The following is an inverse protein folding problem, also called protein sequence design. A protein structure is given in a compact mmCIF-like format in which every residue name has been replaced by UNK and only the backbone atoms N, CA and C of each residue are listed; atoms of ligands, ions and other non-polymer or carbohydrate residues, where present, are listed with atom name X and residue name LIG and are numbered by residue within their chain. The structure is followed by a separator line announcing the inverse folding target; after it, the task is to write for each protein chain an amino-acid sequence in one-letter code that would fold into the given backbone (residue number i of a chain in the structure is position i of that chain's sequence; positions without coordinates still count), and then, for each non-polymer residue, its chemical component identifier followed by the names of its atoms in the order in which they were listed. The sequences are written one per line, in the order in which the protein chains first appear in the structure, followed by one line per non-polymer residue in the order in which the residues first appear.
data_IF_237102718563
#
_entry.id   IF_237102718563
#
_cell.length_a   1.000
_cell.length_b   1.000
_cell.length_c   1.000
_cell.angle_alpha   90.00
_cell.angle_beta   90.00
_cell.angle_gamma   90.00
#
_symmetry.space_group_name_H-M   'P 1'
#
loop_
_entity.id
_entity.type
_entity.pdbx_description
1 polymer ?
#
# COMPACT_ATOMS: atom_id res chain seq x y z
N UNK A 1 4.73 14.26 -27.86
CA UNK A 1 5.15 14.47 -26.24
C UNK A 1 4.32 14.60 -25.62
N UNK A 2 2.77 14.30 -25.26
CA UNK A 2 2.13 14.25 -24.01
C UNK A 2 2.49 13.73 -23.42
N UNK A 3 2.40 12.19 -24.35
CA UNK A 3 2.53 10.79 -23.67
C UNK A 3 4.20 10.68 -23.39
N UNK A 4 5.26 11.46 -23.47
CA UNK A 4 6.52 11.65 -22.87
C UNK A 4 6.52 11.78 -21.44
N UNK A 5 5.45 12.86 -21.11
CA UNK A 5 5.66 13.98 -20.32
C UNK A 5 4.57 13.05 -19.13
N UNK A 6 3.73 12.13 -19.32
CA UNK A 6 2.70 11.50 -19.07
C UNK A 6 3.98 10.09 -18.42
N UNK A 7 4.82 9.49 -19.55
CA UNK A 7 6.28 8.62 -18.88
C UNK A 7 6.99 8.94 -17.72
N UNK A 8 7.34 10.10 -17.97
CA UNK A 8 8.33 10.78 -17.19
C UNK A 8 7.94 11.12 -15.84
N UNK A 9 6.43 11.64 -15.95
CA UNK A 9 5.86 11.47 -14.17
C UNK A 9 5.78 10.32 -13.97
N UNK A 10 5.11 8.96 -14.36
CA UNK A 10 5.39 8.18 -13.76
C UNK A 10 6.69 7.19 -13.61
N UNK A 11 7.73 7.51 -14.34
CA UNK A 11 9.28 7.37 -13.45
C UNK A 11 9.63 8.33 -12.82
N UNK A 12 9.47 9.23 -12.39
CA UNK A 12 9.56 9.79 -11.30
C UNK A 12 8.68 9.15 -10.55
N UNK A 13 7.65 9.03 -10.20
CA UNK A 13 6.59 8.08 -9.21
C UNK A 13 7.42 6.91 -8.91
N UNK A 14 7.69 6.37 -9.96
CA UNK A 14 8.45 5.20 -9.39
C UNK A 14 9.81 5.28 -8.85
N UNK A 15 10.32 6.43 -8.77
CA UNK A 15 11.72 6.66 -8.01
C UNK A 15 11.05 7.21 -6.37
N UNK A 16 10.43 8.53 -6.96
CA UNK A 16 9.82 9.31 -5.65
C UNK A 16 9.40 8.22 -4.43
N UNK A 17 8.39 7.39 -4.75
CA UNK A 17 7.56 6.19 -3.91
C UNK A 17 8.07 5.88 -2.87
N UNK A 18 9.44 4.91 -3.64
CA UNK A 18 10.43 3.92 -2.26
C UNK A 18 11.35 4.89 -1.51
N UNK A 19 11.51 5.88 -2.15
CA UNK A 19 12.60 7.34 -1.52
C UNK A 19 11.41 7.83 -0.63
N UNK A 20 10.35 8.35 -0.70
CA UNK A 20 9.90 8.71 0.72
C UNK A 20 9.55 7.27 1.94
N UNK A 21 9.04 6.18 1.47
CA UNK A 21 9.43 4.99 2.14
C UNK A 21 10.44 5.23 2.71
N UNK A 22 11.48 5.22 2.65
CA UNK A 22 12.84 4.73 2.78
C UNK A 22 13.27 5.76 4.49
N UNK A 23 12.84 7.53 3.39
CA UNK A 23 12.81 8.41 4.13
C UNK A 23 11.98 8.64 5.52
N UNK A 24 10.88 8.31 5.16
CA UNK A 24 9.46 8.31 6.66
C UNK A 24 9.40 7.52 7.59
N UNK A 25 10.80 5.84 6.96
CA UNK A 25 11.19 4.66 8.10
C UNK A 25 12.54 5.84 8.67
N UNK A 26 13.20 6.44 8.13
CA UNK A 26 14.60 7.00 8.65
C UNK A 26 14.26 8.00 9.76
N UNK A 27 13.06 8.83 9.46
CA UNK A 27 13.10 10.13 10.17
C UNK A 27 11.82 9.95 11.17
N UNK A 28 11.18 8.39 11.13
CA UNK A 28 10.31 8.00 11.94
C UNK A 28 8.71 8.74 11.77
N UNK A 29 8.31 8.72 10.19
CA UNK A 29 7.20 9.47 9.89
C UNK A 29 6.23 8.30 10.14
N UNK A 30 5.07 8.47 10.52
CA UNK A 30 3.82 7.60 10.94
C UNK A 30 2.90 7.56 9.71
N UNK A 31 2.97 7.99 8.65
CA UNK A 31 2.23 7.58 7.52
C UNK A 31 2.92 6.37 6.72
N UNK A 32 1.28 5.67 6.83
CA UNK A 32 1.28 4.11 6.48
C UNK A 32 1.85 4.13 4.57
N UNK A 33 2.68 3.18 4.19
CA UNK A 33 2.62 2.74 3.11
C UNK A 33 1.91 3.55 1.29
N UNK A 34 0.85 3.03 1.82
CA UNK A 34 -0.44 3.12 1.21
C UNK A 34 -0.40 5.01 0.86
N UNK A 35 -0.25 5.79 1.96
CA UNK A 35 -0.24 7.26 1.67
C UNK A 35 0.96 7.70 1.53
N UNK A 36 1.83 7.25 1.48
CA UNK A 36 3.36 7.54 0.95
C UNK A 36 3.00 7.49 -0.85
N UNK A 37 2.39 6.63 -1.09
CA UNK A 37 2.23 6.12 -2.60
C UNK A 37 1.44 6.95 -2.86
N UNK A 38 0.16 7.13 -2.56
CA UNK A 38 -0.56 8.26 -2.98
C UNK A 38 0.04 9.43 -2.88
N UNK A 39 0.91 10.08 -1.84
CA UNK A 39 1.45 11.59 -1.81
C UNK A 39 1.89 11.60 -3.32
N UNK A 40 3.38 10.72 -3.33
CA UNK A 40 3.72 9.96 -4.68
C UNK A 40 3.78 10.24 -5.84
N UNK A 41 2.30 9.92 -6.15
CA UNK A 41 1.12 9.78 -7.24
C UNK A 41 0.44 11.30 -7.45
N UNK A 42 0.20 11.77 -6.62
CA UNK A 42 -0.71 13.33 -6.76
C UNK A 42 0.68 13.93 -7.37
N UNK A 43 1.74 14.08 -6.03
CA UNK A 43 3.06 14.96 -6.80
C UNK A 43 3.85 14.92 -7.90
N UNK A 44 3.98 13.85 -8.56
CA UNK A 44 4.52 13.30 -10.01
C UNK A 44 3.42 13.43 -10.95
N UNK A 45 2.03 13.65 -10.70
CA UNK A 45 1.26 13.76 -11.90
C UNK A 45 1.01 15.81 -11.90
N UNK A 46 0.26 15.89 -10.63
CA UNK A 46 0.52 16.96 -10.69
C UNK A 46 1.93 18.32 -11.32
N UNK A 47 3.20 18.05 -11.00
CA UNK A 47 4.40 18.61 -11.56
C UNK A 47 4.43 17.98 -12.78
N UNK A 48 4.15 16.98 -12.96
CA UNK A 48 4.56 16.10 -15.01
C UNK A 48 3.19 17.10 -15.27
N UNK A 49 2.04 17.23 -14.74
CA UNK A 49 0.87 18.03 -15.67
C UNK A 49 1.49 19.59 -15.74
N UNK A 50 1.89 20.32 -14.74
CA UNK A 50 1.79 21.30 -14.84
C UNK A 50 3.15 21.41 -15.52
N UNK A 51 4.10 20.75 -15.60
CA UNK A 51 5.39 20.92 -16.94
C UNK A 51 5.05 20.41 -18.28
N UNK A 52 4.53 19.88 -18.16
CA UNK A 52 3.20 19.38 -19.59
C UNK A 52 3.15 20.70 -20.29
N UNK A 53 2.08 21.81 -19.47
CA UNK A 53 1.20 22.98 -19.73
C UNK A 53 1.80 23.94 -20.02
N UNK A 54 3.62 23.89 -19.47
CA UNK A 54 3.88 24.66 -19.68
C UNK A 54 5.45 24.94 -20.96
N UNK A 55 5.79 23.74 -21.60
CA UNK A 55 6.81 23.52 -22.28
C UNK A 55 6.33 22.62 -23.81
N UNK A 56 4.98 22.05 -23.47
CA UNK A 56 4.48 21.11 -24.76
C UNK A 56 3.39 22.31 -25.04
N UNK A 57 3.67 22.77 -26.57
CA UNK A 57 2.90 23.52 -27.42
C UNK A 57 1.37 22.33 -27.50
N UNK A 58 0.62 22.29 -27.24
CA UNK A 58 -0.67 21.78 -27.58
C UNK A 58 -1.00 20.77 -26.74
N UNK A 59 -0.51 21.00 -25.14
CA UNK A 59 -0.63 19.92 -24.56
C UNK A 59 -1.64 19.01 -24.00
N UNK A 60 -1.75 18.14 -24.34
CA UNK A 60 -3.10 16.56 -24.37
C UNK A 60 -3.07 16.12 -23.04
N UNK A 61 -3.64 16.97 -22.25
CA UNK A 61 -3.81 15.80 -20.84
C UNK A 61 -4.06 14.67 -20.91
N UNK A 62 -5.11 14.37 -21.53
CA UNK A 62 -5.45 12.86 -21.38
C UNK A 62 -4.77 12.06 -22.05
N UNK A 63 -3.94 12.24 -23.27
CA UNK A 63 -2.39 11.45 -23.39
C UNK A 63 -1.41 11.23 -22.45
N UNK A 64 -1.07 12.03 -21.62
CA UNK A 64 -0.03 12.44 -20.22
C UNK A 64 -1.12 11.15 -19.12
N UNK A 65 -2.24 11.64 -18.97
CA UNK A 65 -2.82 10.99 -18.23
C UNK A 65 -2.68 9.58 -18.01
N UNK A 66 -3.10 9.08 -19.32
CA UNK A 66 -3.40 7.79 -19.61
C UNK A 66 -2.25 7.00 -19.30
N UNK A 67 -1.18 6.94 -19.81
CA UNK A 67 0.03 6.60 -19.65
C UNK A 67 0.73 6.56 -18.60
N UNK A 68 0.64 7.92 -17.70
CA UNK A 68 1.00 7.88 -16.72
C UNK A 68 0.24 7.08 -15.01
N UNK A 69 -1.26 6.41 -15.77
CA UNK A 69 -2.33 6.21 -14.91
C UNK A 69 -2.29 4.78 -15.38
N UNK A 70 -1.69 4.05 -16.26
CA UNK A 70 -1.22 2.81 -16.61
C UNK A 70 -0.31 2.31 -16.03
N UNK A 71 0.58 2.79 -15.61
CA UNK A 71 2.25 2.35 -15.16
C UNK A 71 2.15 3.16 -13.31
N UNK A 72 1.52 3.75 -13.04
CA UNK A 72 1.28 4.21 -11.88
C UNK A 72 0.37 2.52 -10.90
N UNK A 73 -1.31 2.28 -11.74
CA UNK A 73 -2.05 1.77 -11.48
C UNK A 73 -1.12 0.12 -11.55
N UNK A 74 -0.27 -0.40 -12.82
CA UNK A 74 0.21 -1.56 -12.55
C UNK A 74 1.60 -1.54 -11.44
N UNK A 75 1.98 -0.62 -10.87
CA UNK A 75 3.19 -0.33 -9.96
C UNK A 75 2.55 -0.61 -8.34
N UNK A 76 0.97 -0.02 -8.18
CA UNK A 76 0.65 -0.05 -6.90
C UNK A 76 -0.47 -1.61 -6.87
N UNK A 77 -0.35 -2.03 -8.07
CA UNK A 77 -0.99 -3.62 -7.96
C UNK A 77 0.45 -4.39 -7.70
N UNK A 78 1.54 -4.41 -8.48
CA UNK A 78 2.52 -5.09 -7.85
C UNK A 78 2.90 -4.46 -6.51
N UNK A 79 3.15 -3.11 -6.18
CA UNK A 79 3.53 -3.56 -4.82
C UNK A 79 2.54 -3.94 -3.80
N UNK A 80 1.12 -4.08 -4.10
CA UNK A 80 -0.01 -4.70 -2.90
C UNK A 80 -0.06 -6.42 -3.21
N UNK A 81 0.21 -6.46 -4.25
CA UNK A 81 -0.37 -8.15 -4.64
C UNK A 81 1.21 -8.78 -4.56
N UNK A 82 2.07 -8.10 -4.60
CA UNK A 82 3.62 -9.29 -5.03
C UNK A 82 4.51 -8.39 -3.95
N UNK A 83 4.92 -7.18 -3.60
CA UNK A 83 5.82 -7.11 -2.56
C UNK A 83 5.19 -6.98 -1.28
N UNK A 84 4.18 -7.23 -0.96
CA UNK A 84 3.03 -7.19 0.09
C UNK A 84 2.64 -8.80 0.49
N UNK A 85 3.16 -9.36 -0.66
CA UNK A 85 2.48 -11.03 -0.33
C UNK A 85 3.17 -12.00 0.43
N UNK A 86 2.48 -12.26 1.22
CA UNK A 86 2.84 -13.80 2.26
C UNK A 86 3.62 -14.43 1.67
N UNK A 87 3.04 -15.04 0.25
CA UNK A 87 4.16 -16.42 0.16
C UNK A 87 5.38 -15.35 -0.37
N UNK A 88 5.67 -14.79 -0.69
CA UNK A 88 7.27 -13.77 -0.70
C UNK A 88 7.98 -13.92 0.90
N UNK A 89 7.29 -13.61 1.42
CA UNK A 89 7.75 -13.35 2.62
C UNK A 89 8.32 -14.63 3.26
N UNK A 90 7.30 -15.54 2.94
CA UNK A 90 7.52 -17.21 3.28
C UNK A 90 9.17 -17.35 2.50
N UNK A 91 8.92 -17.01 1.22
CA UNK A 91 10.06 -17.89 0.35
C UNK A 91 11.35 -16.66 0.55
N UNK A 92 11.24 -15.68 0.89
CA UNK A 92 12.70 -14.73 1.57
C UNK A 92 13.13 -15.62 2.68
N UNK A 93 12.16 -15.55 3.97
CA UNK A 93 12.47 -16.32 5.17
C UNK A 93 13.01 -17.61 5.33
N UNK A 94 12.64 -18.43 4.11
CA UNK A 94 13.46 -20.04 3.62
C UNK A 94 14.44 -19.76 2.98
N UNK A 95 14.94 -18.28 2.61
CA UNK A 95 16.15 -18.21 1.73
C UNK A 95 17.15 -17.93 2.76
N UNK A 96 16.66 -17.04 4.20
CA UNK A 96 17.61 -16.82 5.22
C UNK A 96 17.95 -18.08 6.02
N UNK A 97 17.47 -19.16 5.86
CA UNK A 97 17.90 -20.34 6.61
C UNK A 97 18.87 -20.93 5.78
N UNK A 98 19.91 -21.76 6.73
CA UNK A 98 20.93 -22.88 6.36
C UNK A 98 20.92 -23.31 5.37
N UNK A 99 19.72 -24.28 5.62
CA UNK A 99 19.56 -25.27 4.86
C UNK A 99 18.05 -25.04 3.99
N UNK A 100 17.60 -23.24 4.10
CA UNK A 100 16.32 -23.06 3.17
C UNK A 100 15.14 -23.43 3.13
N UNK A 101 14.86 -24.61 4.46
CA UNK A 101 14.15 -25.16 4.46
C UNK A 101 13.47 -24.58 6.12
N UNK A 102 12.30 -25.15 6.05
CA UNK A 102 11.72 -24.98 7.77
C UNK A 102 9.80 -26.18 7.64
N UNK A 103 9.92 -26.84 8.53
CA UNK A 103 8.36 -26.76 8.90
C UNK A 103 7.48 -26.19 8.40
N UNK A 104 6.05 -26.54 8.38
CA UNK A 104 5.27 -25.49 8.25
C UNK A 104 4.32 -24.92 9.32
N UNK A 105 4.68 -25.52 10.67
CA UNK A 105 4.44 -25.32 11.57
C UNK A 105 5.21 -24.02 12.40
N UNK A 106 6.94 -24.20 11.79
CA UNK A 106 7.83 -22.96 11.85
C UNK A 106 7.62 -21.86 11.21
N UNK A 107 6.52 -21.77 9.94
CA UNK A 107 6.34 -20.80 9.14
C UNK A 107 5.31 -20.36 9.35
N UNK A 108 4.51 -20.84 10.63
CA UNK A 108 2.42 -20.47 10.89
C UNK A 108 3.24 -19.93 12.04
N UNK A 109 3.82 -20.62 12.73
CA UNK A 109 3.91 -20.12 14.12
C UNK A 109 4.73 -18.19 14.05
N UNK A 110 5.77 -18.03 13.23
CA UNK A 110 6.19 -16.53 13.12
C UNK A 110 5.65 -15.81 12.41
N UNK A 111 4.92 -16.39 11.17
CA UNK A 111 4.50 -15.32 9.98
C UNK A 111 3.17 -14.70 10.80
N UNK A 112 2.30 -15.93 11.02
CA UNK A 112 1.05 -15.36 11.47
C UNK A 112 0.83 -14.41 12.67
N UNK A 113 1.22 -14.62 13.36
CA UNK A 113 1.45 -13.25 14.53
C UNK A 113 2.15 -12.15 13.83
N UNK A 114 3.29 -12.16 13.58
CA UNK A 114 4.04 -11.05 12.73
C UNK A 114 2.75 -9.88 11.82
N UNK A 115 2.28 -11.18 11.11
CA UNK A 115 0.96 -10.33 9.88
C UNK A 115 -0.02 -9.61 11.17
N UNK A 116 -0.32 -10.37 12.23
CA UNK A 116 -1.44 -9.50 12.50
C UNK A 116 -1.01 -8.66 13.64
N UNK A 117 0.12 -8.76 14.41
CA UNK A 117 0.63 -7.82 14.68
C UNK A 117 0.94 -6.54 14.53
N UNK A 118 1.48 -6.53 13.44
CA UNK A 118 1.75 -5.21 12.56
C UNK A 118 0.35 -4.41 12.41
N UNK A 119 -0.40 -5.34 11.59
CA UNK A 119 -1.76 -4.73 11.86
C UNK A 119 -2.32 -3.97 12.74
N UNK A 120 -2.29 -4.75 13.57
CA UNK A 120 -2.82 -4.21 15.20
C UNK A 120 -2.27 -2.87 15.54
N UNK A 121 -0.48 -3.02 15.43
CA UNK A 121 0.07 -2.00 15.38
C UNK A 121 -0.03 -0.45 14.34
N UNK A 122 -0.70 -0.96 13.21
CA UNK A 122 -0.72 0.81 12.13
C UNK A 122 -2.39 0.87 12.76
N UNK A 123 -3.40 0.13 13.29
CA UNK A 123 -4.39 0.95 13.73
C UNK A 123 -4.31 1.29 15.29
N UNK A 124 -3.72 1.12 15.94
CA UNK A 124 -3.46 1.72 17.35
C UNK A 124 -2.63 3.45 17.25
N UNK A 125 -1.66 2.95 16.25
CA UNK A 125 -0.62 4.11 15.69
C UNK A 125 -1.48 5.09 15.20
N UNK A 126 -2.39 5.25 14.49
CA UNK A 126 -3.44 5.55 13.25
C UNK A 126 -5.10 6.00 14.39
N UNK A 127 -4.78 5.63 15.65
CA UNK A 127 -5.80 6.10 16.65
C UNK A 127 -7.33 5.30 16.08
N UNK A 128 -7.33 4.33 15.94
CA UNK A 128 -8.53 3.29 14.85
C UNK A 128 -8.38 2.21 16.26
N UNK A 129 -7.84 2.22 16.81
CA UNK A 129 -8.05 1.36 18.07
C UNK A 129 -7.41 1.40 19.41
N UNK A 130 -7.34 1.05 20.46
CA UNK A 130 -6.83 1.29 21.71
C UNK A 130 -6.57 -0.16 21.93
N UNK A 131 -5.45 -0.12 22.91
CA UNK A 131 -5.64 -1.48 24.06
C UNK A 131 -6.37 -1.08 25.37
N UNK A 132 -6.99 -2.45 25.71
CA UNK A 132 -7.77 -2.10 27.05
C UNK A 132 -7.72 -3.51 27.84
N UNK A 133 -6.43 -3.34 28.67
CA UNK A 133 -5.67 -4.76 29.39
C UNK A 133 -5.15 -5.08 28.48
N UNK A 134 -5.93 -6.63 28.21
CA UNK A 134 -5.26 -7.84 27.11
C UNK A 134 -5.97 -7.53 26.11
N UNK A 135 -6.77 -6.70 25.60
CA UNK A 135 -7.71 -6.95 24.43
C UNK A 135 -7.40 -5.63 23.57
N UNK A 136 -8.06 -5.53 22.80
CA UNK A 136 -7.94 -4.28 21.66
C UNK A 136 -9.46 -3.66 21.66
N UNK A 137 -10.26 -2.46 21.77
CA UNK A 137 -10.81 -2.55 21.36
C UNK A 137 -10.78 -1.08 20.34
N UNK A 138 -11.83 -1.25 19.24
CA UNK A 138 -12.33 0.13 18.74
C UNK A 138 -12.32 1.52 18.90
N UNK A 139 -11.76 2.41 18.46
CA UNK A 139 -12.04 3.68 18.50
C UNK A 139 -13.22 4.03 18.44
N UNK A 140 -14.26 5.90 18.91
CA UNK A 140 -15.13 6.48 18.07
C UNK A 140 -14.75 6.51 16.68
N UNK A 141 -13.45 7.11 16.10
CA UNK A 141 -13.05 7.15 14.91
C UNK A 141 -13.03 6.27 14.25
N UNK A 142 -12.24 5.08 14.97
CA UNK A 142 -12.31 3.74 14.22
C UNK A 142 -13.90 3.12 13.80
N UNK A 143 -14.58 2.44 14.64
CA UNK A 143 -15.55 2.32 14.19
C UNK A 143 -16.84 3.56 13.00
N UNK A 144 -16.58 4.64 13.28
CA UNK A 144 -16.98 6.00 12.15
C UNK A 144 -16.11 4.94 10.48
N UNK A 145 -14.65 5.20 10.64
CA UNK A 145 -14.11 4.33 9.68
C UNK A 145 -14.44 3.01 9.39
N UNK A 146 -14.95 2.13 10.28
CA UNK A 146 -15.25 0.88 9.96
C UNK A 146 -16.48 0.83 9.29
N UNK A 147 -17.67 1.40 9.30
CA UNK A 147 -18.56 1.56 8.68
C UNK A 147 -18.70 2.19 7.55
N UNK A 148 -18.06 3.40 7.30
CA UNK A 148 -17.83 4.30 5.76
C UNK A 148 -17.06 3.12 4.46
N UNK A 149 -16.32 2.23 5.32
CA UNK A 149 -15.45 1.34 4.29
C UNK A 149 -16.03 -0.15 4.38
N UNK A 150 -16.73 -0.19 5.21
CA UNK A 150 -17.82 -1.51 5.23
C UNK A 150 -18.85 -1.18 4.18
N UNK A 151 -19.88 -0.20 4.08
CA UNK A 151 -20.70 0.33 3.14
C UNK A 151 -20.20 0.29 1.64
N UNK A 152 -18.82 0.65 1.56
CA UNK A 152 -17.74 0.79 0.40
C UNK A 152 -17.45 -0.92 -0.24
N UNK A 153 -17.17 -1.55 0.62
CA UNK A 153 -17.13 -3.24 0.31
C UNK A 153 -18.18 -3.81 -0.21
N UNK A 154 -19.17 -3.29 1.10
CA UNK A 154 -20.29 -3.98 0.14
C UNK A 154 -21.34 -3.50 -0.98
N UNK A 155 -21.03 -2.42 -1.51
CA UNK A 155 -21.39 -1.93 -2.65
C UNK A 155 -20.12 -2.72 -3.55
N UNK A 156 -19.24 -2.82 -3.62
CA UNK A 156 -18.39 -3.08 -4.21
C UNK A 156 -18.49 -4.74 -4.60
N UNK A 157 -19.71 -5.39 -3.52
CA UNK A 157 -19.90 -7.11 -3.31
C UNK A 157 -18.84 -7.85 -2.83
N UNK A 158 -17.76 -6.41 -1.89
CA UNK A 158 -16.56 -7.81 -1.53
C UNK A 158 -17.18 -7.61 -0.13
N UNK A 159 -18.02 -8.83 -0.15
CA UNK A 159 -18.48 -9.43 1.21
C UNK A 159 -17.57 -10.28 2.24
N UNK A 160 -17.95 -10.58 3.67
CA UNK A 160 -17.05 -11.46 4.71
C UNK A 160 -16.37 -12.72 3.76
N UNK A 161 -16.85 -13.71 2.57
CA UNK A 161 -16.17 -14.38 1.75
C UNK A 161 -14.42 -13.84 1.17
N UNK A 162 -13.84 -13.33 2.59
CA UNK A 162 -12.51 -13.03 2.27
C UNK A 162 -11.35 -14.85 2.20
N UNK A 163 -10.54 -14.73 1.87
CA UNK A 163 -9.45 -15.65 1.72
C UNK A 163 -9.25 -16.59 3.82
N UNK A 164 -9.89 -15.43 4.47
CA UNK A 164 -9.66 -15.87 5.63
C UNK A 164 -11.27 -16.19 6.59
N UNK A 165 -12.26 -16.62 5.30
CA UNK A 165 -13.04 -17.17 6.49
C UNK A 165 -13.28 -18.23 7.26
N UNK A 166 -12.80 -17.77 8.31
CA UNK A 166 -12.77 -18.50 10.11
C UNK A 166 -14.39 -18.85 10.35
N UNK A 167 -14.92 -20.06 9.71
CA UNK A 167 -16.02 -19.89 10.53
C UNK A 167 -15.93 -20.33 11.77
N UNK A 168 -17.11 -20.25 12.95
CA UNK A 168 -16.21 -20.59 14.55
C UNK A 168 -16.59 -21.76 14.67
#
# INVERSE_FOLDING_TARGET
MSFVVGFLAAVAFALLAPALQLMARARGWTFGPVMLLAIAAVLTHGLGVMFGTLVVPQFQYWNAASIFGFFVMGYVFAFGAVYKSVSLDILLGLLDRPERKAPLSDIAERQVPALFQGRIGNLVEGGLVEPVDSRFAATAAGRTMADRVGQLRRAFGIGDTSLYDFSD
#
